data_IF_918559198515
#
_entry.id   IF_918559198515
#
_cell.length_a   1.000
_cell.length_b   1.000
_cell.length_c   1.000
_cell.angle_alpha   90.00
_cell.angle_beta   90.00
_cell.angle_gamma   90.00
#
_symmetry.space_group_name_H-M   'P 1'
#
loop_
_entity.id
_entity.type
_entity.pdbx_description
1 polymer ?
#
# COMPACT_ATOMS: atom_id res chain seq x y z
N UNK A 1 6.92 12.26 27.01
CA UNK A 1 7.33 12.74 25.85
C UNK A 1 6.21 11.45 24.38
N UNK A 2 5.37 12.50 24.01
CA UNK A 2 4.39 11.78 23.26
C UNK A 2 5.28 10.86 21.82
N UNK A 3 5.41 9.63 22.14
CA UNK A 3 5.89 8.48 20.90
C UNK A 3 4.85 8.73 20.03
N UNK A 4 5.94 9.94 18.83
CA UNK A 4 5.72 9.61 17.71
C UNK A 4 5.84 8.24 17.23
N UNK A 5 5.04 7.81 16.90
CA UNK A 5 4.38 6.65 15.81
C UNK A 5 5.37 6.82 15.02
N UNK A 6 6.04 6.06 15.05
CA UNK A 6 7.19 5.64 13.18
C UNK A 6 6.40 5.97 11.74
N UNK A 7 4.93 5.49 12.00
CA UNK A 7 3.75 5.50 11.02
C UNK A 7 3.94 7.35 10.75
N UNK A 8 3.56 7.79 11.84
CA UNK A 8 3.62 9.58 11.53
C UNK A 8 4.67 10.22 10.92
N UNK A 9 5.67 9.86 11.43
CA UNK A 9 6.87 10.41 9.91
C UNK A 9 6.78 9.96 9.58
N UNK A 10 6.72 8.75 8.84
CA UNK A 10 6.59 7.59 7.20
C UNK A 10 5.66 8.41 6.63
N UNK A 11 4.22 9.08 6.86
CA UNK A 11 3.58 10.23 6.24
C UNK A 11 3.98 11.42 5.97
N UNK A 12 5.02 11.64 7.11
CA UNK A 12 5.09 13.46 6.65
C UNK A 12 6.33 13.34 5.82
N UNK A 13 7.19 11.95 5.45
CA UNK A 13 8.13 12.25 5.04
C UNK A 13 8.05 12.63 3.22
N UNK A 14 8.81 12.96 2.31
CA UNK A 14 8.51 12.97 1.02
C UNK A 14 8.78 11.69 -0.01
N UNK A 15 8.24 11.35 -0.87
CA UNK A 15 8.19 10.17 -1.31
C UNK A 15 10.07 9.73 -2.01
N UNK A 16 10.84 10.51 -2.28
CA UNK A 16 12.33 10.36 -1.98
C UNK A 16 12.94 9.61 -0.53
N UNK A 17 12.57 10.66 0.16
CA UNK A 17 13.48 10.21 1.43
C UNK A 17 12.96 9.03 1.63
N UNK A 18 11.62 8.58 1.66
CA UNK A 18 11.21 7.48 2.44
C UNK A 18 11.44 6.18 0.97
N UNK A 19 11.58 6.67 -0.28
CA UNK A 19 12.30 5.14 -0.57
C UNK A 19 13.65 5.05 -0.41
N UNK A 20 14.44 6.42 -0.29
CA UNK A 20 16.27 6.47 0.29
C UNK A 20 15.92 5.15 1.69
N UNK A 21 15.06 5.77 2.85
CA UNK A 21 15.26 5.36 3.82
C UNK A 21 14.77 3.92 4.15
N UNK A 22 13.33 3.18 2.98
CA UNK A 22 13.69 1.98 2.79
C UNK A 22 14.50 1.24 2.21
N UNK A 23 15.34 1.33 1.51
CA UNK A 23 16.90 0.95 0.71
C UNK A 23 17.59 1.36 1.92
N UNK A 24 17.71 2.02 3.06
CA UNK A 24 18.53 1.81 4.27
C UNK A 24 18.50 0.89 5.29
N UNK A 25 16.67 0.86 4.85
CA UNK A 25 16.47 -0.42 6.65
C UNK A 25 16.27 -1.81 5.48
N UNK A 26 16.48 -2.42 4.56
CA UNK A 26 16.66 -3.40 3.70
C UNK A 26 18.43 -3.30 4.06
N UNK A 27 19.17 -2.51 3.42
CA UNK A 27 20.56 -3.48 4.15
C UNK A 27 20.74 -3.15 5.54
N UNK A 28 19.70 -2.77 6.65
CA UNK A 28 20.34 -2.64 8.03
C UNK A 28 19.71 -4.37 8.18
N UNK A 29 18.57 -4.54 7.69
CA UNK A 29 18.08 -5.83 7.98
C UNK A 29 18.64 -7.17 7.31
N UNK A 30 19.08 -7.00 6.11
CA UNK A 30 20.01 -7.68 5.85
C UNK A 30 21.38 -7.73 6.73
N UNK A 31 22.00 -7.15 7.05
CA UNK A 31 23.67 -7.23 7.93
C UNK A 31 22.32 -7.89 9.66
N UNK A 32 21.77 -7.45 10.29
CA UNK A 32 21.49 -7.95 11.11
C UNK A 32 20.58 -9.14 11.07
N UNK A 33 20.09 -10.07 10.08
CA UNK A 33 19.69 -11.48 9.45
C UNK A 33 21.11 -12.39 9.37
N UNK A 34 22.04 -11.40 8.71
CA UNK A 34 23.56 -12.20 8.81
C UNK A 34 24.18 -12.29 9.71
N UNK A 35 23.95 -11.29 11.07
CA UNK A 35 24.58 -11.53 12.16
C UNK A 35 23.61 -13.00 13.36
N UNK A 36 22.60 -12.77 12.61
CA UNK A 36 21.62 -14.07 13.59
C UNK A 36 21.71 -15.31 12.74
N UNK A 37 21.80 -15.13 11.63
CA UNK A 37 22.71 -16.63 10.91
C UNK A 37 23.95 -16.75 11.34
N UNK A 38 25.02 -16.39 11.60
CA UNK A 38 26.28 -16.34 12.32
C UNK A 38 26.24 -16.67 13.27
N UNK A 39 25.16 -17.03 14.31
CA UNK A 39 24.80 -16.95 15.52
C UNK A 39 25.50 -15.51 16.43
N UNK A 40 26.12 -14.69 15.76
CA UNK A 40 26.89 -13.10 16.18
C UNK A 40 26.09 -12.60 16.78
N UNK A 41 24.74 -12.43 16.25
CA UNK A 41 23.62 -11.53 17.35
C UNK A 41 22.86 -12.69 17.55
N UNK A 42 21.91 -12.61 19.29
CA UNK A 42 21.54 -12.92 19.58
C UNK A 42 19.87 -12.59 20.08
N UNK A 43 19.42 -11.35 19.14
CA UNK A 43 18.98 -10.77 18.91
C UNK A 43 17.53 -10.78 18.07
N UNK A 44 17.24 -11.78 18.02
CA UNK A 44 16.54 -12.21 17.23
C UNK A 44 14.79 -11.31 17.38
N UNK A 45 14.61 -10.32 18.09
CA UNK A 45 13.74 -9.82 18.45
C UNK A 45 14.19 -8.09 17.59
N UNK A 46 14.93 -7.82 17.90
CA UNK A 46 15.62 -6.91 16.87
C UNK A 46 15.51 -7.21 15.66
N UNK A 47 15.45 -8.82 15.39
CA UNK A 47 15.04 -8.93 13.58
C UNK A 47 13.59 -8.31 13.40
N UNK A 48 12.63 -9.00 14.37
CA UNK A 48 11.31 -9.11 13.87
C UNK A 48 10.80 -7.58 13.95
N UNK A 49 11.38 -6.43 15.10
CA UNK A 49 11.41 -4.84 14.99
C UNK A 49 11.85 -4.36 13.91
N UNK A 50 12.96 -4.69 12.91
CA UNK A 50 13.01 -3.80 11.80
C UNK A 50 12.41 -4.80 10.88
N UNK A 51 11.83 -5.65 10.60
CA UNK A 51 10.98 -6.49 9.46
C UNK A 51 9.62 -5.40 9.82
N UNK A 52 9.43 -5.41 10.97
CA UNK A 52 7.51 -4.54 11.49
C UNK A 52 7.90 -2.87 10.25
N UNK A 53 8.96 -2.12 11.14
CA UNK A 53 9.44 -1.56 10.58
C UNK A 53 9.70 -0.89 9.50
N UNK A 54 9.90 -1.66 8.36
CA UNK A 54 10.26 -2.10 6.72
C UNK A 54 8.96 -2.23 6.20
N UNK A 55 8.05 -2.94 7.23
CA UNK A 55 6.68 -3.68 6.14
C UNK A 55 5.82 -2.08 6.27
N UNK A 56 6.17 -1.56 7.36
CA UNK A 56 5.06 0.16 7.64
C UNK A 56 5.69 1.07 6.57
N UNK A 57 6.63 1.41 6.25
CA UNK A 57 7.20 1.86 5.59
C UNK A 57 7.03 1.50 3.92
N UNK A 58 7.20 0.58 3.63
CA UNK A 58 6.07 0.08 2.36
C UNK A 58 4.93 0.49 2.60
N UNK A 59 4.30 -0.26 3.48
CA UNK A 59 2.34 0.37 2.89
C UNK A 59 2.54 1.74 3.31
N UNK A 60 3.17 2.96 3.53
CA UNK A 60 3.15 4.15 3.67
C UNK A 60 3.74 4.41 1.91
N UNK A 61 4.68 3.93 1.41
CA UNK A 61 5.22 3.78 0.19
C UNK A 61 4.07 3.96 -0.96
N UNK A 62 3.51 2.33 -0.83
CA UNK A 62 1.96 2.29 -1.54
C UNK A 62 0.89 3.29 -1.49
N UNK A 63 1.02 3.68 -0.26
CA UNK A 63 -0.18 4.53 -0.30
C UNK A 63 -0.16 6.02 -0.90
N UNK A 64 1.00 6.65 -0.63
CA UNK A 64 1.71 7.66 -1.73
C UNK A 64 1.93 7.09 -2.89
N UNK A 65 2.13 6.40 -3.66
CA UNK A 65 2.07 5.63 -5.28
C UNK A 65 0.33 5.83 -5.66
N UNK A 66 -0.74 5.42 -4.59
CA UNK A 66 -2.08 5.21 -4.85
C UNK A 66 -2.62 6.76 -4.69
N UNK A 67 -2.28 7.28 -3.89
CA UNK A 67 -2.91 9.02 -3.82
C UNK A 67 -2.33 9.43 -5.11
N UNK A 68 -0.96 9.62 -5.18
CA UNK A 68 -0.73 10.12 -6.68
C UNK A 68 -1.35 10.15 -8.27
N UNK A 69 -1.35 8.42 -8.44
CA UNK A 69 -2.12 7.71 -9.08
C UNK A 69 -3.67 8.37 -9.32
N UNK A 70 -4.22 7.82 -8.26
CA UNK A 70 -5.78 8.24 -8.37
C UNK A 70 -5.84 10.23 -8.22
N UNK A 71 -5.02 11.11 -7.98
CA UNK A 71 -4.94 12.01 -8.26
C UNK A 71 -4.95 12.71 -9.96
N UNK A 72 -4.36 11.87 -10.23
CA UNK A 72 -4.25 11.99 -12.11
C UNK A 72 -5.35 11.50 -12.41
N UNK A 73 -6.52 10.55 -12.25
CA UNK A 73 -7.63 10.16 -12.61
C UNK A 73 -8.69 11.46 -13.23
N UNK A 74 -8.40 12.07 -14.14
CA UNK A 74 -9.57 12.78 -14.88
C UNK A 74 -10.73 12.04 -14.55
N UNK A 75 -11.99 12.31 -14.33
CA UNK A 75 -13.41 11.67 -14.48
C UNK A 75 -13.53 11.08 -16.08
N UNK A 76 -13.29 10.41 -16.62
CA UNK A 76 -13.80 9.58 -17.69
C UNK A 76 -15.09 9.78 -17.73
N UNK A 77 -15.76 10.88 -17.80
CA UNK A 77 -17.45 10.50 -18.15
C UNK A 77 -17.56 9.81 -19.59
N UNK A 78 -17.73 8.66 -19.42
CA UNK A 78 -18.46 7.73 -20.42
C UNK A 78 -19.43 8.49 -20.53
N UNK A 79 -20.94 8.54 -21.95
CA UNK A 79 -21.88 8.83 -21.80
C UNK A 79 -22.70 7.17 -21.80
N UNK A 80 -23.88 7.43 -21.12
CA UNK A 80 -24.49 6.27 -20.55
C UNK A 80 -25.39 5.83 -21.97
N UNK A 81 -25.04 5.04 -22.53
CA UNK A 81 -26.21 4.52 -23.26
C UNK A 81 -27.33 4.36 -22.41
N UNK A 82 -28.60 5.13 -23.11
CA UNK A 82 -30.04 4.62 -22.92
C UNK A 82 -30.65 3.66 -23.29
N UNK A 83 -30.95 2.87 -22.57
CA UNK A 83 -31.11 1.21 -22.92
C UNK A 83 -32.83 1.79 -23.64
N UNK A 84 -33.56 1.92 -24.60
CA UNK A 84 -35.02 1.74 -25.14
C UNK A 84 -34.92 0.50 -24.83
N UNK A 85 -36.05 0.58 -23.64
CA UNK A 85 -37.12 -0.64 -23.32
C UNK A 85 -38.58 -0.50 -24.55
N UNK A 86 -38.14 -2.19 -25.28
CA UNK A 86 -39.24 -2.36 -26.40
C UNK A 86 -40.03 -3.47 -25.66
N UNK A 87 -40.97 -2.68 -25.05
CA UNK A 87 -42.61 -3.44 -24.67
C UNK A 87 -43.11 -4.93 -25.72
N UNK A 88 -43.18 -6.04 -25.38
CA UNK A 88 -43.82 -7.11 -26.33
C UNK A 88 -44.76 -7.99 -25.46
N UNK A 89 -45.66 -7.23 -24.79
CA UNK A 89 -46.80 -8.36 -23.93
C UNK A 89 -47.16 -9.87 -25.47
N UNK A 90 -47.05 -10.55 -23.93
CA UNK A 90 -47.55 -12.17 -24.61
C UNK A 90 -49.35 -12.60 -24.31
N UNK A 91 -50.13 -12.28 -24.91
CA UNK A 91 -51.42 -12.55 -24.58
C UNK A 91 -51.52 -13.95 -24.92
N UNK A 92 -52.10 -14.91 -23.77
CA UNK A 92 -52.42 -15.98 -23.77
C UNK A 92 -53.90 -16.19 -23.80
N UNK A 93 -54.19 -16.79 -25.13
CA UNK A 93 -55.75 -17.14 -25.21
C UNK A 93 -55.75 -18.91 -25.71
N UNK A 94 -56.41 -19.62 -24.55
CA UNK A 94 -56.42 -20.23 -24.46
C UNK A 94 -58.25 -20.65 -25.27
N UNK A 95 -58.87 -21.90 -26.02
CA UNK A 95 -60.09 -22.26 -26.40
C UNK A 95 -59.90 -23.90 -26.97
#
# INVERSE_FOLDING_TARGET
MPKSSAIGEFRAMQMSDLDREIKAQVLLLERVRLGVELKKEKDTAKLRRERRKLAQMKTEWTRKTAAQLQGSAKPSTVPASTKSSTDKSASTTRS
#
